data_IF_260576726465
#
_entry.id   IF_260576726465
#
_cell.length_a   1.000
_cell.length_b   1.000
_cell.length_c   1.000
_cell.angle_alpha   90.00
_cell.angle_beta   90.00
_cell.angle_gamma   90.00
#
_symmetry.space_group_name_H-M   'P 1'
#
loop_
_entity.id
_entity.type
_entity.pdbx_description
1 polymer ?
#
# COMPACT_ATOMS: atom_id res chain seq x y z
N UNK A 1 -14.36 17.72 -17.30
CA UNK A 1 -13.33 17.06 -16.63
C UNK A 1 -13.34 18.00 -15.24
N UNK A 2 -14.11 17.98 -14.50
CA UNK A 2 -13.65 18.35 -12.99
C UNK A 2 -12.50 17.83 -12.52
N UNK A 3 -11.57 18.36 -12.09
CA UNK A 3 -10.07 17.90 -11.60
C UNK A 3 -10.73 17.90 -10.16
N UNK A 4 -11.04 17.26 -9.28
CA UNK A 4 -11.07 17.42 -7.52
C UNK A 4 -9.85 17.21 -7.01
N UNK A 5 -9.94 18.76 -6.74
CA UNK A 5 -8.75 18.74 -6.18
C UNK A 5 -9.09 18.55 -4.11
N UNK A 6 -8.64 17.47 -4.30
CA UNK A 6 -8.68 17.24 -2.51
C UNK A 6 -7.70 17.70 -1.95
N UNK A 7 -8.31 18.46 -0.48
CA UNK A 7 -7.12 19.31 0.23
C UNK A 7 -6.62 18.38 0.94
N UNK A 8 -5.53 18.27 0.48
CA UNK A 8 -4.02 17.92 1.29
C UNK A 8 -3.57 19.50 1.16
N UNK A 9 -3.85 20.59 2.16
CA UNK A 9 -3.72 21.71 2.01
C UNK A 9 -2.40 22.06 2.36
N UNK A 10 -1.09 21.60 2.51
CA UNK A 10 0.24 21.72 3.08
C UNK A 10 1.54 21.53 2.01
N UNK A 11 0.94 20.96 0.75
CA UNK A 11 1.97 20.11 0.02
C UNK A 11 1.60 20.88 -1.77
N UNK A 12 2.30 22.02 -1.89
CA UNK A 12 2.12 23.01 -2.91
C UNK A 12 2.20 22.25 -4.47
N UNK A 13 2.75 21.18 -4.62
CA UNK A 13 3.38 20.60 -5.97
C UNK A 13 2.98 19.08 -6.18
N UNK A 14 1.83 18.25 -5.24
CA UNK A 14 1.28 17.11 -5.86
C UNK A 14 0.10 17.37 -6.33
N UNK A 15 0.01 16.81 -7.58
CA UNK A 15 -1.62 16.89 -8.40
C UNK A 15 -1.64 15.26 -7.86
N UNK A 16 -3.24 15.28 -7.43
CA UNK A 16 -3.93 13.95 -7.80
C UNK A 16 -4.62 13.67 -8.69
N UNK A 17 -4.38 12.51 -9.76
CA UNK A 17 -5.41 12.69 -11.13
C UNK A 17 -6.23 11.36 -10.69
N UNK A 18 -7.42 12.05 -10.74
CA UNK A 18 -8.75 10.61 -11.14
C UNK A 18 -8.55 9.33 -11.49
N UNK A 19 -8.70 8.20 -11.39
CA UNK A 19 -8.39 7.20 -12.33
C UNK A 19 -9.79 7.32 -12.98
N UNK A 20 -9.58 6.43 -14.38
CA UNK A 20 -11.09 6.09 -14.77
C UNK A 20 -11.93 5.47 -14.02
N UNK A 21 -13.26 5.15 -14.57
CA UNK A 21 -14.26 4.24 -13.47
C UNK A 21 -14.10 2.95 -12.84
N UNK A 22 -12.90 2.20 -13.80
CA UNK A 22 -13.02 1.20 -13.54
C UNK A 22 -11.60 0.97 -12.97
N UNK A 23 -10.86 0.65 -11.82
CA UNK A 23 -9.70 0.62 -11.35
C UNK A 23 -9.45 -0.63 -11.55
N UNK A 24 -8.41 -1.02 -12.77
CA UNK A 24 -7.84 -2.68 -13.17
C UNK A 24 -7.34 -3.30 -11.82
N UNK A 25 -7.84 -4.55 -11.84
CA UNK A 25 -7.17 -5.22 -10.36
C UNK A 25 -5.91 -5.41 -10.66
N UNK A 26 -5.06 -5.10 -10.03
CA UNK A 26 -3.53 -5.52 -10.37
C UNK A 26 -3.06 -6.71 -9.25
N UNK A 27 -4.23 -7.46 -9.04
CA UNK A 27 -3.72 -9.09 -8.37
C UNK A 27 -4.88 -9.78 -8.77
N UNK A 28 -4.85 -10.91 -9.63
CA UNK A 28 -6.26 -12.08 -9.80
C UNK A 28 -5.80 -12.57 -8.91
N UNK A 29 -6.63 -12.89 -7.75
CA UNK A 29 -6.67 -13.51 -6.53
C UNK A 29 -8.18 -13.12 -5.94
N UNK A 30 -8.37 -14.43 -4.90
CA UNK A 30 -9.72 -13.65 -3.98
C UNK A 30 -9.17 -12.95 -3.22
N UNK A 31 -9.29 -11.39 -3.56
CA UNK A 31 -9.76 -10.12 -3.39
C UNK A 31 -10.48 -8.75 -3.37
N UNK A 32 -10.93 -8.43 -2.92
CA UNK A 32 -11.95 -7.14 -3.35
C UNK A 32 -10.87 -5.73 -2.96
N UNK A 33 -11.56 -5.11 -4.28
CA UNK A 33 -11.05 -3.56 -4.33
C UNK A 33 -12.24 -2.48 -3.60
N UNK A 34 -11.28 -1.43 -3.05
CA UNK A 34 -11.81 -0.76 -1.49
C UNK A 34 -11.83 0.66 -1.79
N UNK A 35 -12.47 1.23 -1.43
CA UNK A 35 -11.89 2.86 -1.53
C UNK A 35 -11.10 3.76 -0.21
N UNK A 36 -10.27 4.15 -0.16
CA UNK A 36 -9.50 4.65 0.65
C UNK A 36 -10.37 5.37 2.32
N UNK A 37 -11.63 5.54 1.76
CA UNK A 37 -12.30 6.40 2.61
C UNK A 37 -13.47 4.91 3.47
N UNK A 38 -13.57 4.81 2.80
CA UNK A 38 -14.37 3.04 3.26
C UNK A 38 -13.43 2.43 4.39
N UNK A 39 -12.28 1.97 4.15
CA UNK A 39 -11.52 1.80 5.13
C UNK A 39 -11.30 2.77 6.56
N UNK A 40 -11.71 3.57 6.11
CA UNK A 40 -11.37 4.84 7.49
C UNK A 40 -12.94 4.88 8.24
N UNK A 41 -14.34 5.00 7.33
CA UNK A 41 -15.24 4.92 7.90
C UNK A 41 -15.80 3.83 8.79
N UNK A 42 -15.65 2.71 7.78
CA UNK A 42 -16.64 1.10 8.08
C UNK A 42 -15.97 0.13 9.07
N UNK A 43 -14.62 0.42 9.33
CA UNK A 43 -13.84 -1.03 9.77
C UNK A 43 -13.05 -0.65 10.61
N UNK A 44 -12.87 -1.52 11.85
CA UNK A 44 -12.64 -1.72 13.07
C UNK A 44 -10.98 -1.93 12.42
N UNK A 45 -10.21 -1.40 13.59
CA UNK A 45 -8.91 -1.74 13.27
C UNK A 45 -8.69 -2.65 14.74
N UNK A 46 -8.25 -3.70 14.44
CA UNK A 46 -7.94 -5.17 15.22
C UNK A 46 -6.86 -4.78 16.49
N UNK A 47 -7.37 -5.21 18.07
CA UNK A 47 -6.35 -5.06 18.30
C UNK A 47 -5.79 -6.46 18.99
N UNK A 48 -4.35 -6.65 18.43
CA UNK A 48 -4.01 -8.04 19.13
C UNK A 48 -2.94 -8.07 19.77
N UNK A 49 -2.11 -6.89 20.21
CA UNK A 49 -1.63 -6.73 21.16
C UNK A 49 -1.62 -6.40 22.65
N UNK A 50 -1.00 -5.94 23.56
CA UNK A 50 -1.24 -5.63 24.75
C UNK A 50 -2.24 -4.04 24.48
N UNK A 51 -2.91 -3.92 25.38
CA UNK A 51 -3.77 -2.47 25.73
C UNK A 51 -2.82 -1.73 25.65
N UNK A 52 -1.76 -1.27 25.65
CA UNK A 52 -0.35 -0.25 26.04
C UNK A 52 -0.32 0.44 24.34
N UNK A 53 -0.48 -0.34 23.49
CA UNK A 53 0.19 -0.64 22.11
C UNK A 53 -0.40 -0.44 20.82
N UNK A 54 -0.55 1.43 20.79
CA UNK A 54 -1.91 1.46 19.53
C UNK A 54 -1.39 0.36 18.01
N UNK A 55 -2.60 -0.09 17.41
CA UNK A 55 -1.99 -0.62 16.30
C UNK A 55 -2.65 0.19 14.99
N UNK A 56 -1.41 0.63 14.37
CA UNK A 56 -1.55 1.10 12.90
C UNK A 56 -2.63 0.77 12.02
N UNK A 57 -3.01 1.52 11.87
CA UNK A 57 -4.55 1.02 10.80
C UNK A 57 -4.01 0.51 9.10
N UNK A 58 -5.11 0.18 8.58
CA UNK A 58 -4.79 0.14 6.83
C UNK A 58 -4.61 1.52 6.08
N UNK A 59 -5.72 2.08 7.12
CA UNK A 59 -5.57 3.42 6.60
C UNK A 59 -4.64 4.60 7.07
N UNK A 60 -3.81 4.44 8.04
CA UNK A 60 -3.03 5.19 8.50
C UNK A 60 -1.50 5.04 7.76
N UNK A 61 -1.29 3.41 7.58
CA UNK A 61 -0.65 2.66 6.42
C UNK A 61 -0.34 3.10 5.23
N UNK A 62 -1.38 3.16 4.74
CA UNK A 62 -1.57 3.54 3.14
C UNK A 62 -1.22 5.62 3.33
N UNK A 63 -2.03 6.05 4.13
CA UNK A 63 -1.58 7.79 4.00
C UNK A 63 -0.21 7.90 4.42
N UNK A 64 0.37 7.47 5.56
CA UNK A 64 1.99 7.64 5.88
C UNK A 64 3.03 6.95 4.78
N UNK A 65 2.82 6.51 3.85
CA UNK A 65 3.34 5.64 3.21
C UNK A 65 2.92 6.48 1.31
N UNK A 66 1.90 7.21 1.49
CA UNK A 66 2.00 8.13 0.27
C UNK A 66 2.35 9.40 0.66
N UNK A 67 2.02 9.82 1.73
CA UNK A 67 2.25 11.32 2.50
C UNK A 67 4.12 11.21 2.39
N UNK A 68 4.81 10.27 2.63
CA UNK A 68 6.47 10.03 2.26
C UNK A 68 6.70 9.89 0.91
N UNK A 69 5.82 9.71 -0.05
CA UNK A 69 5.50 9.43 -1.36
C UNK A 69 5.82 10.83 -2.04
N UNK A 70 4.64 11.53 -1.83
CA UNK A 70 4.55 13.00 -1.84
C UNK A 70 5.45 13.95 -2.07
N UNK A 71 6.20 13.91 -0.36
CA UNK A 71 7.34 14.42 0.15
C UNK A 71 8.09 14.26 -0.64
N UNK A 72 8.89 12.82 -1.22
CA UNK A 72 10.07 12.62 -1.73
C UNK A 72 10.43 12.93 -3.03
N UNK A 73 8.86 12.69 -3.62
CA UNK A 73 8.89 12.62 -5.44
C UNK A 73 8.25 14.22 -5.28
N UNK A 74 7.97 15.16 -4.77
CA UNK A 74 7.82 16.69 -5.19
C UNK A 74 7.53 16.58 -6.54
N UNK A 75 7.18 17.46 -6.71
CA UNK A 75 6.32 17.82 -8.53
C UNK A 75 5.98 16.84 -9.02
N UNK A 76 5.83 15.43 -8.73
CA UNK A 76 5.23 14.34 -9.74
C UNK A 76 3.87 14.14 -9.53
N UNK A 77 2.96 13.80 -10.30
CA UNK A 77 1.96 13.46 -10.22
C UNK A 77 1.56 12.22 -9.58
N UNK A 78 0.33 12.05 -8.88
CA UNK A 78 0.01 10.57 -8.08
C UNK A 78 -1.17 10.20 -8.46
N UNK A 79 -1.56 9.18 -8.73
CA UNK A 79 -2.56 8.41 -8.79
C UNK A 79 -3.46 8.01 -7.77
N UNK A 80 -4.54 8.02 -6.92
CA UNK A 80 -4.78 7.53 -6.31
C UNK A 80 -4.53 6.51 -5.62
N UNK A 81 -4.51 5.71 -4.27
CA UNK A 81 -4.11 4.68 -4.44
C UNK A 81 -5.01 3.55 -4.63
N UNK A 82 -4.71 2.85 -4.96
CA UNK A 82 -5.60 1.33 -5.87
C UNK A 82 -5.30 0.37 -4.60
N UNK A 83 -6.33 -0.04 -4.31
CA UNK A 83 -6.28 -0.88 -2.52
C UNK A 83 -7.33 -1.86 -3.08
N UNK A 84 -6.62 -2.87 -2.09
CA UNK A 84 -7.26 -4.49 -2.60
C UNK A 84 -6.56 -5.34 -1.01
N UNK A 85 -8.38 -5.52 -0.60
CA UNK A 85 -8.45 -6.27 0.77
C UNK A 85 -8.84 -7.56 0.49
N UNK A 86 -7.90 -8.55 1.77
CA UNK A 86 -8.87 -10.05 1.74
C UNK A 86 -10.50 -9.62 2.07
N UNK A 87 -11.08 -11.05 2.11
CA UNK A 87 -12.90 -11.33 2.71
C UNK A 87 -12.74 -10.37 3.81
N UNK A 88 -13.90 -10.24 4.21
CA UNK A 88 -13.89 -9.37 5.75
C UNK A 88 -14.19 -10.79 6.91
N UNK A 89 -13.77 -9.99 7.56
CA UNK A 89 -13.99 -10.53 8.98
C UNK A 89 -14.61 -10.00 9.93
N UNK A 90 -15.61 -10.66 10.79
CA UNK A 90 -16.44 -9.98 11.99
C UNK A 90 -15.57 -10.23 13.09
N UNK A 91 -15.93 -9.08 13.96
CA UNK A 91 -14.99 -9.01 15.26
C UNK A 91 -15.88 -8.65 16.44
N UNK A 92 -16.19 -9.01 17.06
CA UNK A 92 -17.16 -8.98 18.07
C UNK A 92 -16.44 -7.29 18.81
N UNK A 93 -17.29 -6.21 19.20
CA UNK A 93 -17.02 -5.12 19.55
C UNK A 93 -16.88 -5.15 21.31
N UNK A 94 -16.61 -4.36 22.36
CA UNK A 94 -16.70 -4.44 23.39
C UNK A 94 -18.01 -4.51 24.56
N UNK A 95 -19.09 -4.12 23.58
CA UNK A 95 -20.72 -3.81 23.63
C UNK A 95 -21.11 -5.21 23.51
N UNK A 96 -20.56 -5.87 22.20
CA UNK A 96 -20.30 -7.42 22.33
C UNK A 96 -19.88 -8.41 23.12
N UNK A 97 -19.16 -8.15 23.95
CA UNK A 97 -18.67 -8.81 24.60
C UNK A 97 -19.63 -9.71 26.18
N UNK A 98 -19.83 -11.04 25.95
CA UNK A 98 -20.35 -11.49 26.89
C UNK A 98 -21.48 -11.92 26.71
N UNK A 99 -22.01 -11.56 25.13
CA UNK A 99 -23.31 -11.46 24.69
C UNK A 99 -23.25 -13.11 23.85
N UNK A 100 -24.73 -13.98 24.39
CA UNK A 100 -24.49 -14.83 23.25
C UNK A 100 -24.82 -14.80 21.41
N UNK A 101 -24.25 -15.20 20.96
CA UNK A 101 -24.43 -15.25 19.15
C UNK A 101 -25.78 -14.92 18.58
N UNK A 102 -26.70 -15.56 19.34
CA UNK A 102 -28.16 -15.22 19.36
C UNK A 102 -28.34 -13.99 19.64
N UNK A 103 -27.72 -13.12 19.90
CA UNK A 103 -28.40 -11.34 20.92
C UNK A 103 -27.83 -10.75 20.67
N UNK A 104 -26.57 -10.97 19.19
CA UNK A 104 -25.83 -10.08 18.88
C UNK A 104 -26.49 -9.08 17.91
N UNK A 105 -26.46 -7.71 17.95
CA UNK A 105 -26.70 -6.50 17.45
C UNK A 105 -25.84 -6.21 16.18
N UNK A 106 -26.15 -5.57 15.56
CA UNK A 106 -25.04 -4.88 14.65
C UNK A 106 -23.97 -3.72 15.11
N UNK A 107 -24.75 -3.54 16.20
CA UNK A 107 -23.90 -2.09 17.08
C UNK A 107 -22.95 -3.28 18.09
N UNK A 108 -22.94 -4.32 18.04
CA UNK A 108 -22.21 -5.21 18.99
C UNK A 108 -20.98 -6.21 18.12
N UNK A 109 -21.04 -6.01 16.94
CA UNK A 109 -20.04 -6.69 15.86
C UNK A 109 -19.44 -5.29 15.36
N UNK A 110 -18.40 -5.18 14.53
CA UNK A 110 -17.59 -5.10 13.64
C UNK A 110 -16.95 -5.78 12.20
N UNK A 111 -16.62 -5.22 11.39
CA UNK A 111 -15.88 -5.67 10.35
C UNK A 111 -14.23 -5.11 10.24
N UNK A 112 -13.62 -6.71 10.22
CA UNK A 112 -12.05 -5.65 9.40
C UNK A 112 -11.35 -6.22 8.51
N UNK A 113 -10.51 -5.81 7.78
CA UNK A 113 -9.52 -6.50 6.91
C UNK A 113 -8.24 -7.28 7.19
N UNK A 114 -8.40 -9.06 7.59
CA UNK A 114 -6.89 -9.29 7.98
C UNK A 114 -5.31 -9.17 6.78
N UNK A 115 -5.78 -8.66 5.48
CA UNK A 115 -5.00 -8.49 4.97
C UNK A 115 -5.05 -7.37 3.86
N UNK A 116 -3.97 -6.62 3.36
CA UNK A 116 -4.52 -5.19 2.69
C UNK A 116 -2.89 -5.27 1.86
N UNK A 117 -3.49 -4.46 0.79
CA UNK A 117 -2.23 -4.43 -0.51
C UNK A 117 -2.65 -3.36 -1.39
N UNK A 118 -1.62 -2.16 -1.43
CA UNK A 118 -1.65 -1.21 -2.02
C UNK A 118 -1.07 -1.14 -3.18
N UNK A 119 -1.39 -0.42 -4.20
CA UNK A 119 -0.53 0.61 -4.83
C UNK A 119 -0.48 1.75 -5.63
N UNK A 120 0.79 2.89 -5.09
CA UNK A 120 0.52 4.21 -5.58
C UNK A 120 1.25 4.42 -6.82
N UNK A 121 0.92 4.81 -7.72
CA UNK A 121 1.02 5.06 -9.36
C UNK A 121 1.65 6.61 -9.51
N UNK A 122 2.74 6.90 -10.01
CA UNK A 122 3.79 7.79 -10.01
C UNK A 122 3.37 7.86 -11.68
N UNK A 123 2.49 8.78 -12.58
CA UNK A 123 2.83 8.39 -13.99
C UNK A 123 3.61 9.11 -14.48
N UNK A 124 4.13 10.55 -13.98
CA UNK A 124 4.90 11.57 -14.92
C UNK A 124 6.15 10.83 -14.82
N UNK A 125 6.40 9.53 -14.08
CA UNK A 125 7.77 9.04 -14.06
C UNK A 125 7.70 7.59 -15.14
N UNK A 126 7.14 7.49 -16.22
CA UNK A 126 7.24 6.73 -17.13
C UNK A 126 8.62 6.56 -18.12
N UNK A 127 8.73 4.98 -18.07
CA UNK A 127 9.60 5.26 -19.31
C UNK A 127 9.08 3.98 -20.33
N UNK A 128 9.23 4.08 -21.47
CA UNK A 128 8.92 2.96 -22.50
C UNK A 128 10.30 2.27 -22.07
N UNK A 129 10.19 1.09 -22.12
CA UNK A 129 11.26 -0.10 -23.12
C UNK A 129 10.64 -0.85 -23.83
N UNK A 130 10.97 -0.70 -24.90
CA UNK A 130 11.06 -1.45 -26.11
C UNK A 130 9.16 -1.89 -26.19
N UNK A 131 8.70 -0.57 -26.35
CA UNK A 131 7.30 -0.72 -26.60
C UNK A 131 6.28 -0.75 -25.37
N UNK A 132 6.92 -1.08 -24.12
CA UNK A 132 6.03 -1.34 -22.65
C UNK A 132 6.49 -0.14 -21.82
N UNK A 133 5.32 0.58 -21.29
CA UNK A 133 4.89 1.50 -20.57
C UNK A 133 4.97 0.89 -19.51
N UNK A 134 6.77 1.92 -18.55
CA UNK A 134 6.88 0.91 -17.22
C UNK A 134 6.49 2.50 -16.56
N UNK A 135 5.74 2.26 -15.77
CA UNK A 135 5.03 3.57 -14.60
C UNK A 135 6.01 2.92 -13.24
N UNK A 136 6.68 4.09 -12.80
CA UNK A 136 6.68 3.84 -11.30
C UNK A 136 5.70 3.90 -10.09
N UNK A 137 6.17 2.80 -9.47
CA UNK A 137 4.95 2.55 -8.51
C UNK A 137 5.50 1.98 -6.95
N UNK A 138 4.74 2.50 -6.23
CA UNK A 138 5.17 2.20 -4.50
C UNK A 138 3.55 1.20 -4.10
N UNK A 139 4.60 0.41 -3.39
CA UNK A 139 3.62 -0.82 -3.32
C UNK A 139 3.71 -0.99 -1.95
N UNK A 140 2.35 -1.39 -0.74
CA UNK A 140 2.49 -1.41 0.70
C UNK A 140 1.55 -2.62 0.37
N UNK A 141 2.13 -3.86 1.51
CA UNK A 141 1.32 -4.74 1.99
C UNK A 141 1.29 -5.51 3.53
N UNK A 142 0.02 -5.38 3.97
CA UNK A 142 0.23 -5.55 5.45
C UNK A 142 -0.70 -6.80 5.98
N UNK A 143 -0.02 -7.51 6.79
CA UNK A 143 -1.20 -8.51 7.51
C UNK A 143 -1.66 -8.39 8.79
N UNK A 144 -2.03 -8.47 9.55
CA UNK A 144 -2.52 -8.60 10.96
C UNK A 144 -1.87 -9.80 11.66
N UNK A 145 -2.39 -10.95 11.06
CA UNK A 145 -1.73 -12.43 11.67
C UNK A 145 -0.56 -12.12 11.44
N UNK A 146 0.30 -11.77 10.57
CA UNK A 146 2.27 -11.40 10.80
C UNK A 146 2.42 -10.33 11.90
N UNK A 147 1.85 -9.87 12.29
CA UNK A 147 2.54 -9.07 13.33
C UNK A 147 2.19 -9.49 14.23
N UNK A 148 1.03 -10.41 14.56
CA UNK A 148 1.09 -11.73 15.89
C UNK A 148 1.89 -12.53 16.36
N UNK A 149 2.48 -12.94 14.68
CA UNK A 149 3.23 -13.85 14.79
C UNK A 149 4.78 -13.80 15.28
N UNK A 150 5.05 -12.02 15.38
CA UNK A 150 6.35 -11.56 15.90
C UNK A 150 6.55 -11.74 17.35
N UNK A 151 5.69 -12.47 18.33
CA UNK A 151 5.70 -12.89 19.55
C UNK A 151 5.41 -12.04 20.54
N UNK A 152 5.19 -12.15 21.89
CA UNK A 152 4.76 -11.47 22.98
C UNK A 152 5.72 -10.50 23.31
N UNK A 153 6.68 -10.38 22.85
CA UNK A 153 7.78 -9.58 23.04
C UNK A 153 8.33 -8.44 22.34
N UNK A 154 8.02 -8.45 21.00
CA UNK A 154 7.86 -7.39 20.05
C UNK A 154 6.89 -6.65 20.38
N UNK A 155 6.34 -5.30 20.40
CA UNK A 155 5.75 -4.13 20.53
C UNK A 155 5.73 -3.87 18.93
N UNK A 156 6.62 -4.18 17.86
CA UNK A 156 6.78 -3.94 16.94
C UNK A 156 5.92 -4.80 15.90
N UNK A 157 4.93 -3.72 14.49
CA UNK A 157 4.23 -3.92 13.74
C UNK A 157 5.19 -4.39 11.92
N UNK A 158 4.61 -5.37 12.06
CA UNK A 158 5.31 -5.52 10.51
C UNK A 158 4.96 -4.83 9.14
N UNK A 159 4.88 -4.08 8.25
CA UNK A 159 4.82 -3.45 6.98
C UNK A 159 6.00 -3.97 5.74
N UNK A 160 5.12 -4.25 4.71
CA UNK A 160 6.34 -4.33 3.24
C UNK A 160 5.69 -3.23 2.93
N UNK A 161 7.26 -2.13 2.26
CA UNK A 161 7.12 -1.78 1.13
C UNK A 161 8.03 -1.41 -0.13
N UNK A 162 7.28 -1.55 -1.06
CA UNK A 162 8.45 -1.59 -2.03
C UNK A 162 8.46 -0.47 -3.35
N UNK A 163 9.10 -0.15 -3.68
CA UNK A 163 9.52 0.82 -5.02
C UNK A 163 10.02 0.34 -6.12
N UNK A 164 9.54 0.20 -7.38
CA UNK A 164 10.00 -0.31 -8.90
C UNK A 164 8.79 0.01 -10.06
N UNK A 165 9.29 -0.52 -10.63
CA UNK A 165 7.95 -0.31 -11.98
C UNK A 165 7.53 -1.56 -12.56
N UNK A 166 6.21 -1.40 -12.65
CA UNK A 166 5.19 -2.23 -12.78
C UNK A 166 5.19 -2.89 -14.42
N UNK A 167 5.87 -3.80 -14.80
CA UNK A 167 4.83 -4.46 -16.15
C UNK A 167 4.23 -5.10 -15.86
N UNK A 168 3.45 -4.44 -16.89
CA UNK A 168 1.50 -4.87 -17.15
C UNK A 168 1.30 -6.76 -17.49
N UNK A 169 2.57 -7.60 -18.25
CA UNK A 169 2.66 -8.39 -18.81
C UNK A 169 2.05 -9.72 -18.24
N UNK A 170 1.99 -9.60 -16.66
CA UNK A 170 1.70 -10.29 -15.73
C UNK A 170 0.79 -9.86 -14.36
N UNK A 171 -0.65 -10.44 -14.90
CA UNK A 171 -1.83 -9.64 -13.76
C UNK A 171 -1.61 -10.53 -12.08
N UNK A 172 -0.51 -11.03 -12.11
CA UNK A 172 0.54 -11.92 -10.89
C UNK A 172 1.41 -10.73 -10.18
N UNK A 173 1.35 -9.76 -9.09
CA UNK A 173 2.09 -8.88 -8.95
C UNK A 173 3.58 -9.16 -9.07
N UNK A 174 4.18 -9.58 -10.00
CA UNK A 174 5.57 -9.12 -10.13
C UNK A 174 6.12 -7.99 -10.05
N UNK A 175 6.41 -6.90 -8.84
CA UNK A 175 7.51 -5.94 -8.99
C UNK A 175 8.28 -6.22 -9.61
N UNK A 176 8.41 -5.56 -11.21
CA UNK A 176 10.10 -5.78 -11.53
C UNK A 176 10.89 -6.37 -10.58
N UNK A 177 11.50 -7.69 -10.82
CA UNK A 177 12.44 -8.40 -9.64
C UNK A 177 13.57 -7.81 -9.19
N UNK A 178 13.58 -6.44 -10.15
CA UNK A 178 14.79 -5.42 -9.59
C UNK A 178 14.48 -4.39 -8.70
N UNK A 179 12.89 -3.74 -8.25
CA UNK A 179 12.82 -3.05 -7.30
C UNK A 179 13.27 -3.31 -6.03
N UNK A 180 13.21 -2.12 -5.35
CA UNK A 180 13.91 -2.44 -3.68
C UNK A 180 12.36 -2.81 -2.99
N UNK A 181 12.74 -3.73 -2.25
CA UNK A 181 11.64 -3.95 -1.18
C UNK A 181 12.39 -4.08 0.41
N UNK A 182 11.31 -3.50 1.20
CA UNK A 182 11.75 -3.30 2.84
C UNK A 182 10.81 -4.07 3.42
N UNK A 183 11.25 -4.84 4.67
CA UNK A 183 10.32 -5.11 6.05
C UNK A 183 10.68 -4.68 6.91
N UNK A 184 9.60 -3.41 7.27
CA UNK A 184 9.45 -2.52 8.23
C UNK A 184 9.03 -2.59 9.35
N UNK A 185 9.53 -2.47 10.46
CA UNK A 185 9.41 -3.21 11.84
C UNK A 185 9.32 -1.87 12.78
N UNK A 186 7.94 -1.35 13.16
CA UNK A 186 7.89 -0.11 13.92
C UNK A 186 6.83 -0.33 14.69
N UNK A 187 6.66 0.76 15.71
CA UNK A 187 5.36 0.57 16.97
C UNK A 187 4.49 1.94 16.78
N UNK A 188 4.90 3.07 15.31
CA UNK A 188 4.32 4.15 15.32
C UNK A 188 4.44 4.52 13.96
N UNK A 189 3.65 5.35 13.57
CA UNK A 189 3.77 5.93 11.79
C UNK A 189 4.82 7.21 11.33
N UNK A 190 5.57 7.69 13.00
CA UNK A 190 6.54 8.68 12.35
C UNK A 190 8.03 8.10 12.26
N UNK A 191 7.94 6.55 12.68
CA UNK A 191 8.83 5.54 12.42
C UNK A 191 8.88 4.82 10.80
N UNK A 192 7.69 4.57 10.83
CA UNK A 192 7.24 3.95 9.38
C UNK A 192 7.55 4.82 8.42
N UNK A 193 7.39 6.39 8.56
CA UNK A 193 7.42 7.70 7.67
C UNK A 193 8.46 7.61 7.33
N UNK A 194 9.72 7.53 8.09
CA UNK A 194 11.44 7.76 7.71
C UNK A 194 12.04 6.73 7.42
N UNK A 195 11.25 5.17 7.88
CA UNK A 195 11.83 4.35 7.01
C UNK A 195 11.44 4.15 5.23
N UNK A 196 10.36 4.89 5.21
CA UNK A 196 9.43 4.87 3.95
C UNK A 196 10.70 5.93 3.29
N UNK A 197 10.90 7.28 3.70
CA UNK A 197 11.92 8.07 3.25
C UNK A 197 13.15 7.32 2.81
N UNK A 198 14.14 6.98 4.01
CA UNK A 198 15.31 5.89 3.44
C UNK A 198 15.19 5.23 2.39
N UNK A 199 14.01 4.05 2.48
CA UNK A 199 13.50 3.61 1.60
C UNK A 199 13.65 4.23 -0.10
N UNK A 200 12.80 4.94 -0.52
CA UNK A 200 12.58 5.82 -1.90
C UNK A 200 14.64 6.57 -1.57
N UNK A 201 14.91 7.38 -0.56
CA UNK A 201 16.57 7.28 -1.07
C UNK A 201 17.31 6.35 -1.91
N UNK A 202 17.15 5.26 -1.04
CA UNK A 202 18.25 4.18 -1.71
C UNK A 202 17.80 3.70 -2.92
N UNK A 203 16.34 3.84 -3.70
CA UNK A 203 15.84 3.84 -4.99
C UNK A 203 16.37 4.98 -5.72
N UNK A 204 17.40 4.33 -6.90
CA UNK A 204 17.64 5.47 -8.21
C UNK A 204 16.77 4.59 -9.52
N UNK A 205 15.29 5.06 -9.73
CA UNK A 205 14.78 4.83 -10.84
C UNK A 205 15.33 5.12 -12.67
N UNK A 206 16.32 6.03 -12.09
CA UNK A 206 17.26 6.17 -13.59
C UNK A 206 18.27 5.25 -13.81
N UNK A 207 19.05 4.94 -12.80
CA UNK A 207 19.94 3.77 -12.60
C UNK A 207 19.45 2.35 -13.25
N UNK A 208 17.98 2.07 -12.36
CA UNK A 208 17.36 0.80 -12.28
C UNK A 208 16.75 0.83 -14.25
N UNK A 209 16.58 1.64 -14.78
CA UNK A 209 15.89 2.03 -16.51
C UNK A 209 16.97 1.45 -17.03
N UNK A 210 18.36 1.86 -16.74
CA UNK A 210 19.60 2.11 -17.55
C UNK A 210 20.03 0.35 -17.26
N UNK A 211 20.07 -0.36 -16.51
CA UNK A 211 19.89 -1.46 -16.06
C UNK A 211 19.49 -2.40 -16.67
N UNK A 212 17.77 -1.84 -16.71
CA UNK A 212 16.68 -2.93 -17.34
C UNK A 212 17.56 -2.76 -18.92
N UNK A 213 17.53 -1.85 -19.64
CA UNK A 213 18.07 -1.72 -20.82
C UNK A 213 19.12 -2.47 -21.13
N UNK A 214 20.39 -2.42 -20.58
CA UNK A 214 21.76 -3.53 -20.81
C UNK A 214 21.29 -4.44 -20.62
N UNK A 215 20.54 -5.29 -19.66
CA UNK A 215 20.11 -6.83 -19.43
C UNK A 215 19.65 -7.19 -20.98
N UNK A 216 18.64 -6.73 -21.49
CA UNK A 216 17.73 -6.91 -22.59
C UNK A 216 19.02 -6.94 -23.75
N UNK A 217 19.47 -5.65 -23.72
CA UNK A 217 20.59 -6.08 -25.05
C UNK A 217 21.83 -7.12 -25.25
N UNK A 218 22.23 -7.86 -23.79
CA UNK A 218 22.77 -8.63 -23.31
C UNK A 218 21.61 -10.47 -23.84
N UNK A 219 20.67 -10.38 -23.54
CA UNK A 219 19.23 -10.94 -23.54
C UNK A 219 19.49 -11.36 -25.32
N UNK A 220 19.66 -10.45 -26.51
CA UNK A 220 19.54 -10.63 -27.50
C UNK A 220 20.75 -10.99 -28.25
N UNK A 221 21.97 -11.15 -27.36
CA UNK A 221 23.07 -11.29 -27.98
C UNK A 221 23.05 -13.46 -28.16
N UNK A 222 22.41 -13.91 -27.10
CA UNK A 222 21.96 -14.98 -26.69
C UNK A 222 21.29 -16.06 -27.43
N UNK A 223 20.61 -15.52 -28.30
CA UNK A 223 19.52 -16.23 -29.37
C UNK A 223 20.36 -16.18 -31.01
#
# INVERSE_FOLDING_TARGET
METRLTKYQDVEDAVIIDQPEEKKAFILGNTRGIELQNLQDDYLVPVFSRDNVETISHNDFINTVFDAAQTFYQGQQFLEPNIRVSHEMKLRTRKGSGKLVENLTDEDSGSYYQRMMFIIEIPSITYNIEGNDLTLQIVGVRSYSETNLLGNASQKQLFRVGVGFLNQVCTNMLLSTDGVKLDIKVTNTADLYKYCMELFSRYNYIKHVEEMRTLKNLSLIHI
#
